data_IF_219055038187
#
_entry.id   IF_219055038187
#
_cell.length_a   1.000
_cell.length_b   1.000
_cell.length_c   1.000
_cell.angle_alpha   90.00
_cell.angle_beta   90.00
_cell.angle_gamma   90.00
#
_symmetry.space_group_name_H-M   'P 1'
#
loop_
_entity.id
_entity.type
_entity.pdbx_description
1 polymer ?
#
# COMPACT_ATOMS: atom_id res chain seq x y z
N UNK A 1 -49.74 -47.28 -12.54
CA UNK A 1 -48.46 -46.65 -11.60
C UNK A 1 -48.17 -45.33 -12.14
N UNK A 2 -47.94 -44.68 -10.90
CA UNK A 2 -48.14 -42.90 -11.12
C UNK A 2 -46.46 -42.68 -11.12
N UNK A 3 -46.33 -41.62 -12.22
CA UNK A 3 -45.06 -40.38 -12.30
C UNK A 3 -45.53 -39.75 -11.71
N UNK A 4 -44.25 -39.68 -10.60
CA UNK A 4 -43.63 -38.79 -9.90
C UNK A 4 -42.19 -37.93 -10.18
N UNK A 5 -42.52 -36.61 -10.61
CA UNK A 5 -40.96 -35.60 -10.55
C UNK A 5 -40.66 -35.01 -9.31
N UNK A 6 -39.25 -35.42 -9.07
CA UNK A 6 -38.64 -34.86 -7.89
C UNK A 6 -37.77 -34.20 -8.72
N UNK A 7 -37.94 -32.62 -8.86
CA UNK A 7 -36.92 -31.32 -9.19
C UNK A 7 -35.65 -31.03 -7.89
N UNK A 8 -34.46 -30.78 -8.13
CA UNK A 8 -33.94 -30.41 -7.89
C UNK A 8 -33.09 -30.36 -6.29
N UNK A 9 -32.18 -30.85 -6.29
CA UNK A 9 -31.05 -31.36 -4.85
C UNK A 9 -29.67 -30.66 -4.32
N UNK A 10 -30.17 -29.60 -4.69
CA UNK A 10 -28.78 -28.74 -4.07
C UNK A 10 -27.18 -29.68 -4.42
N UNK A 11 -26.62 -28.59 -5.80
CA UNK A 11 -25.56 -28.21 -5.50
C UNK A 11 -25.05 -27.54 -4.73
N UNK A 12 -24.42 -27.99 -3.56
CA UNK A 12 -23.99 -27.38 -2.00
C UNK A 12 -22.55 -27.02 -2.03
N UNK A 13 -21.82 -25.71 -1.75
CA UNK A 13 -21.44 -25.09 -1.72
C UNK A 13 -19.66 -25.95 -1.93
N UNK A 14 -18.96 -25.30 -3.36
CA UNK A 14 -17.66 -24.99 -3.40
C UNK A 14 -17.95 -23.30 -3.34
N UNK A 15 -17.39 -22.78 -2.18
CA UNK A 15 -16.50 -21.43 -1.86
C UNK A 15 -16.73 -21.70 -0.80
N UNK A 16 -15.53 -22.43 -0.20
CA UNK A 16 -14.29 -21.80 0.83
C UNK A 16 -13.50 -21.03 0.46
N UNK A 17 -14.25 -19.72 1.04
CA UNK A 17 -13.27 -18.45 1.00
C UNK A 17 -12.15 -18.76 1.88
N UNK A 18 -11.00 -18.51 0.84
CA UNK A 18 -9.84 -17.88 0.76
C UNK A 18 -9.75 -16.85 1.53
N UNK A 19 -9.88 -16.23 3.09
CA UNK A 19 -9.85 -15.17 3.88
C UNK A 19 -8.60 -15.11 3.58
N UNK A 20 -7.38 -14.38 2.91
CA UNK A 20 -6.57 -13.43 2.66
C UNK A 20 -5.95 -13.48 3.85
N UNK A 21 -4.73 -13.23 4.43
CA UNK A 21 -4.38 -12.84 5.82
C UNK A 21 -3.67 -11.59 5.10
N UNK A 22 -4.60 -10.82 5.38
CA UNK A 22 -4.32 -9.52 5.49
C UNK A 22 -3.22 -9.47 6.73
N UNK A 23 -2.46 -9.62 6.68
CA UNK A 23 -1.21 -9.23 7.98
C UNK A 23 -1.55 -7.72 8.60
N UNK A 24 -2.28 -7.18 8.81
CA UNK A 24 -2.75 -5.61 9.78
C UNK A 24 -1.03 -5.28 10.30
N UNK A 25 0.06 -5.55 9.71
CA UNK A 25 1.22 -4.76 10.58
C UNK A 25 1.02 -3.48 10.41
N UNK A 26 1.41 -3.31 11.68
CA UNK A 26 1.43 -1.79 12.56
C UNK A 26 1.80 -0.92 11.99
N UNK A 27 1.22 -0.24 10.97
CA UNK A 27 1.47 0.98 9.99
C UNK A 27 0.66 1.83 10.71
N UNK A 28 0.85 3.28 10.10
CA UNK A 28 0.19 4.61 10.77
C UNK A 28 -1.00 4.68 10.16
N UNK A 29 -1.33 3.73 9.36
CA UNK A 29 -2.64 3.90 8.71
C UNK A 29 -3.01 4.76 7.33
N UNK A 30 -3.26 3.89 6.53
CA UNK A 30 -3.31 4.91 5.30
C UNK A 30 -3.91 3.85 3.90
N UNK A 31 -4.49 4.17 2.94
CA UNK A 31 -4.82 3.45 1.53
C UNK A 31 -3.33 3.63 0.86
N UNK A 32 -2.73 2.68 0.81
CA UNK A 32 -1.90 2.40 -0.28
C UNK A 32 -1.65 2.72 -1.97
N UNK A 33 -3.08 2.68 -2.34
CA UNK A 33 -4.10 2.72 -3.56
C UNK A 33 -3.39 4.08 -3.76
N UNK A 34 -4.00 5.16 -3.19
CA UNK A 34 -3.81 6.54 -3.14
C UNK A 34 -2.41 6.82 -2.63
N UNK A 35 -1.71 6.10 -1.54
CA UNK A 35 -0.23 6.14 -1.62
C UNK A 35 0.57 6.18 -2.66
N UNK A 36 0.47 5.45 -3.67
CA UNK A 36 1.18 5.16 -4.97
C UNK A 36 0.61 6.15 -5.77
N UNK A 37 -0.14 7.04 -5.52
CA UNK A 37 -0.61 8.03 -7.01
C UNK A 37 0.03 9.07 -6.40
N UNK A 38 0.11 9.50 -5.19
CA UNK A 38 0.83 10.55 -4.30
C UNK A 38 2.23 10.49 -4.43
N UNK A 39 2.68 9.22 -4.06
CA UNK A 39 4.02 9.49 -4.33
C UNK A 39 4.67 9.51 -5.58
N UNK A 40 4.22 9.19 -6.49
CA UNK A 40 4.64 9.19 -7.69
C UNK A 40 4.31 10.62 -8.34
N UNK A 41 3.65 10.90 -7.79
CA UNK A 41 3.45 12.43 -8.38
C UNK A 41 4.11 13.81 -7.93
N UNK A 42 4.95 12.92 -6.43
CA UNK A 42 5.19 14.37 -5.73
C UNK A 42 6.87 13.78 -5.43
N UNK A 43 7.27 12.87 -5.47
CA UNK A 43 8.90 11.82 -5.18
C UNK A 43 9.93 13.21 -6.06
N UNK A 44 9.58 13.32 -7.05
CA UNK A 44 10.59 13.96 -7.60
C UNK A 44 10.66 15.79 -7.57
N UNK A 45 9.68 16.05 -6.68
CA UNK A 45 10.10 16.95 -5.67
C UNK A 45 10.67 17.06 -4.87
N UNK A 46 11.04 16.22 -4.09
CA UNK A 46 12.20 16.41 -3.61
C UNK A 46 13.99 15.26 -4.38
N UNK A 47 13.38 14.36 -4.90
CA UNK A 47 14.54 13.43 -5.35
C UNK A 47 14.60 13.94 -6.97
N UNK A 48 14.47 15.37 -7.35
CA UNK A 48 15.02 15.30 -8.84
C UNK A 48 14.42 14.64 -10.16
N UNK A 49 14.76 15.33 -11.12
CA UNK A 49 13.94 14.52 -12.26
C UNK A 49 13.71 13.11 -12.59
N UNK A 50 15.09 12.25 -12.42
CA UNK A 50 14.84 10.84 -11.96
C UNK A 50 14.75 10.10 -10.93
N UNK A 51 14.65 11.19 -9.41
CA UNK A 51 14.19 9.97 -8.63
C UNK A 51 14.63 8.64 -8.35
N UNK A 52 15.65 8.49 -8.79
CA UNK A 52 16.53 6.86 -9.23
C UNK A 52 17.06 6.49 -8.18
N UNK A 53 17.15 7.48 -6.81
CA UNK A 53 17.77 7.23 -4.96
C UNK A 53 16.57 6.32 -4.45
N UNK A 54 15.20 6.98 -5.17
CA UNK A 54 14.09 6.50 -4.25
C UNK A 54 12.88 5.39 -4.98
N UNK A 55 12.96 4.42 -4.42
CA UNK A 55 12.10 3.58 -4.85
C UNK A 55 11.60 2.79 -3.43
N UNK A 56 9.88 2.38 -3.51
CA UNK A 56 9.41 1.38 -2.62
C UNK A 56 10.81 0.48 -1.60
N UNK A 57 11.18 -0.38 -2.45
CA UNK A 57 12.19 -1.30 -2.48
C UNK A 57 13.66 -1.10 -2.01
N UNK A 58 13.46 0.44 -2.10
CA UNK A 58 14.94 1.36 -1.74
C UNK A 58 14.94 0.56 -0.32
N UNK A 59 14.30 0.89 0.91
CA UNK A 59 14.49 0.17 2.09
C UNK A 59 13.52 -0.29 2.63
N UNK A 60 13.54 -1.09 3.60
CA UNK A 60 13.03 -1.57 4.75
C UNK A 60 12.11 -1.09 5.59
N UNK A 61 10.42 -2.29 5.65
CA UNK A 61 9.64 -1.85 6.45
C UNK A 61 9.69 -1.23 7.91
N UNK A 62 10.62 -1.36 8.73
CA UNK A 62 11.57 -0.56 10.26
C UNK A 62 12.13 0.67 9.18
N UNK A 63 12.75 1.27 8.62
CA UNK A 63 13.52 2.49 7.70
C UNK A 63 12.20 2.98 7.66
N UNK A 64 11.25 2.66 6.59
CA UNK A 64 10.36 3.41 6.30
C UNK A 64 9.67 3.76 7.21
N UNK A 65 9.16 3.25 8.42
CA UNK A 65 8.17 3.97 9.90
C UNK A 65 9.26 4.68 10.33
N UNK A 66 10.20 4.53 10.63
CA UNK A 66 11.60 5.44 11.19
C UNK A 66 11.09 7.13 10.43
N UNK A 67 11.75 6.66 9.40
CA UNK A 67 11.21 8.03 8.56
C UNK A 67 10.01 8.96 8.37
N UNK A 68 9.00 8.04 8.65
CA UNK A 68 7.62 8.55 8.49
C UNK A 68 6.95 8.82 10.12
N UNK A 69 7.47 8.56 10.98
CA UNK A 69 7.39 8.03 12.57
C UNK A 69 7.62 10.12 12.69
N UNK A 70 8.73 10.76 12.10
CA UNK A 70 8.63 11.94 11.98
C UNK A 70 9.02 13.12 10.79
N UNK A 71 8.23 12.53 9.96
CA UNK A 71 7.89 12.77 8.32
C UNK A 71 8.73 14.67 8.62
N UNK A 72 8.03 15.39 9.00
CA UNK A 72 8.56 16.53 9.43
C UNK A 72 9.82 16.96 9.66
N UNK A 73 10.44 16.29 9.90
CA UNK A 73 11.94 16.01 10.30
C UNK A 73 12.41 15.47 8.81
N UNK A 74 12.14 15.32 8.19
CA UNK A 74 12.62 15.29 6.78
C UNK A 74 13.45 16.49 6.10
N UNK A 75 14.26 16.49 5.37
CA UNK A 75 15.23 17.56 5.01
C UNK A 75 14.95 18.01 3.48
N UNK A 76 13.68 17.73 2.90
CA UNK A 76 12.76 17.88 2.00
C UNK A 76 11.37 18.47 2.19
N UNK A 77 11.25 18.32 3.37
CA UNK A 77 9.76 18.71 3.73
C UNK A 77 9.05 20.01 3.10
N UNK A 78 9.94 21.23 3.09
CA UNK A 78 9.49 22.43 2.87
C UNK A 78 8.81 22.19 1.02
N UNK A 79 9.69 21.36 0.36
CA UNK A 79 9.05 21.15 -0.91
C UNK A 79 8.14 20.10 -0.86
N UNK A 80 7.51 20.26 -0.34
CA UNK A 80 5.84 19.42 -0.38
C UNK A 80 5.16 20.24 -0.66
N UNK A 81 3.79 19.26 -1.36
CA UNK A 81 2.77 20.37 -2.11
C UNK A 81 2.24 21.12 -0.78
N UNK A 82 1.83 22.50 -0.67
CA UNK A 82 1.36 23.02 0.68
C UNK A 82 0.06 22.34 1.07
N UNK A 83 -0.86 21.68 -0.28
CA UNK A 83 -1.71 21.15 0.09
C UNK A 83 -1.81 19.72 0.73
N UNK A 84 -0.66 19.67 0.93
CA UNK A 84 -0.68 18.02 1.24
C UNK A 84 -0.82 17.91 2.77
N UNK A 85 -1.74 16.84 3.38
CA UNK A 85 -2.16 16.97 4.63
C UNK A 85 -1.90 15.62 5.34
N UNK A 86 -1.84 15.73 6.09
CA UNK A 86 -1.16 14.13 7.72
C UNK A 86 -1.61 13.16 6.78
N UNK A 87 -3.10 12.84 6.17
CA UNK A 87 -3.47 11.79 5.87
C UNK A 87 -2.90 11.57 4.37
N UNK A 88 -2.68 12.27 3.47
CA UNK A 88 -1.67 11.99 2.42
C UNK A 88 -0.10 11.67 2.48
N UNK A 89 0.27 12.33 3.75
CA UNK A 89 1.33 11.57 4.44
C UNK A 89 1.45 9.92 4.78
N UNK A 90 0.35 9.43 5.58
CA UNK A 90 -0.21 8.46 5.89
C UNK A 90 -0.46 7.49 4.56
N UNK A 91 -1.25 7.95 4.12
CA UNK A 91 -1.27 6.92 2.23
C UNK A 91 0.05 6.76 1.71
N UNK A 92 1.10 8.17 1.79
CA UNK A 92 2.02 7.65 0.81
C UNK A 92 2.69 6.99 1.46
N UNK A 93 3.09 6.96 3.27
CA UNK A 93 3.44 5.90 4.22
C UNK A 93 3.22 4.27 3.91
N UNK A 94 1.90 4.12 3.69
CA UNK A 94 1.34 2.81 3.64
C UNK A 94 2.06 2.41 2.41
N UNK A 95 1.76 2.72 1.27
CA UNK A 95 2.45 2.73 0.07
C UNK A 95 3.67 1.88 -0.12
N UNK A 96 4.93 2.90 0.37
CA UNK A 96 6.32 2.84 0.77
C UNK A 96 6.29 1.22 1.73
N UNK A 97 5.71 1.31 2.71
CA UNK A 97 5.69 0.32 3.88
C UNK A 97 5.21 -1.11 3.74
N UNK A 98 3.85 -1.20 2.68
CA UNK A 98 3.33 -2.04 2.34
C UNK A 98 4.17 -3.01 1.05
N UNK A 99 5.50 -1.89 0.52
CA UNK A 99 5.57 -2.60 -0.75
C UNK A 99 7.14 -2.26 -1.03
N UNK A 100 7.78 -2.43 0.51
CA UNK A 100 9.19 -2.31 0.73
C UNK A 100 10.06 -3.34 0.15
N UNK A 101 11.38 -3.48 0.60
CA UNK A 101 12.39 -4.33 0.45
C UNK A 101 12.09 -5.65 1.04
N UNK A 102 11.48 -5.90 1.83
CA UNK A 102 11.31 -6.71 2.98
C UNK A 102 10.31 -7.65 3.23
N UNK A 103 8.93 -6.58 1.88
CA UNK A 103 7.80 -7.06 1.76
C UNK A 103 7.59 -8.18 1.27
N UNK A 104 6.38 -9.21 0.87
CA UNK A 104 6.00 -9.94 0.32
C UNK A 104 6.08 -9.90 -1.20
N UNK A 105 5.81 -8.72 -1.47
CA UNK A 105 5.83 -7.91 -3.08
C UNK A 105 6.32 -6.68 -3.25
N UNK A 106 7.74 -6.50 -3.05
CA UNK A 106 8.68 -5.55 -3.08
C UNK A 106 8.26 -4.63 -4.93
N UNK A 107 7.95 -3.01 -4.63
CA UNK A 107 7.97 -2.35 -5.66
C UNK A 107 9.35 -1.50 -6.22
N UNK A 108 9.30 -1.85 -7.26
CA UNK A 108 10.13 -1.15 -8.00
C UNK A 108 9.64 0.00 -8.54
N UNK A 109 10.23 1.40 -8.72
CA UNK A 109 9.82 2.85 -9.58
C UNK A 109 9.60 2.36 -11.13
N UNK A 110 9.37 2.38 -11.84
CA UNK A 110 9.10 2.48 -13.23
C UNK A 110 8.78 3.57 -13.78
#
# INVERSE_FOLDING_TARGET
MKRTTTIGGFAVLVLAATVGLAVAADTLGGNARKGKYLYTKNCRTCHGQTASDLSPSSLVQAEWKAHFENAAALPCRDKWPAEMTEADVKDTFSYLYDFAKDSPSPAKCN
#
